data_IF_114578030831
#
_entry.id   IF_114578030831
#
_cell.length_a   1.000
_cell.length_b   1.000
_cell.length_c   1.000
_cell.angle_alpha   90.00
_cell.angle_beta   90.00
_cell.angle_gamma   90.00
#
_symmetry.space_group_name_H-M   'P 1'
#
loop_
_entity.id
_entity.type
_entity.pdbx_description
1 polymer ?
#
# COMPACT_ATOMS: atom_id res chain seq x y z
N UNK A 1 4.50 -4.71 8.59
CA UNK A 1 4.97 -5.09 7.42
C UNK A 1 3.91 -4.19 6.45
N UNK A 2 4.66 -3.51 5.83
CA UNK A 2 3.80 -2.71 4.47
C UNK A 2 2.92 -3.40 3.73
N UNK A 3 2.07 -3.06 3.25
CA UNK A 3 0.70 -3.52 2.42
C UNK A 3 0.99 -3.56 0.86
N UNK A 4 1.54 -2.36 0.45
CA UNK A 4 2.68 -2.70 -0.76
C UNK A 4 3.33 -3.52 -0.89
N UNK A 5 3.50 -4.18 -1.94
CA UNK A 5 5.19 -5.20 -2.60
C UNK A 5 4.81 -5.44 -3.56
N UNK A 6 5.83 -6.27 -4.24
CA UNK A 6 5.76 -6.91 -5.51
C UNK A 6 6.89 -8.11 -5.34
N UNK A 7 6.70 -9.53 -5.68
CA UNK A 7 7.01 -10.40 -5.83
C UNK A 7 7.09 -11.32 -7.06
N UNK A 8 8.45 -11.79 -7.68
CA UNK A 8 8.13 -12.63 -8.70
C UNK A 8 9.57 -13.64 -8.70
N UNK A 9 8.58 -14.58 -9.50
CA UNK A 9 9.42 -15.93 -9.79
C UNK A 9 9.23 -16.73 -10.65
N UNK A 10 9.92 -17.29 -11.51
CA UNK A 10 10.31 -17.83 -12.52
C UNK A 10 10.52 -19.61 -12.53
N UNK A 11 10.25 -20.39 -13.56
CA UNK A 11 10.83 -21.26 -13.63
C UNK A 11 11.29 -21.94 -15.00
N UNK A 12 11.78 -22.26 -16.17
CA UNK A 12 12.26 -23.36 -16.95
C UNK A 12 11.63 -25.03 -16.85
N UNK A 13 10.68 -24.88 -17.88
CA UNK A 13 10.12 -26.42 -17.87
C UNK A 13 11.27 -26.62 -19.34
N UNK A 14 11.26 -28.42 -19.87
CA UNK A 14 11.51 -28.49 -21.01
C UNK A 14 10.82 -27.95 -22.20
N UNK A 15 9.68 -26.97 -22.09
CA UNK A 15 8.79 -26.73 -22.75
C UNK A 15 8.01 -25.40 -22.86
N UNK A 16 8.64 -25.23 -21.99
CA UNK A 16 7.45 -24.09 -21.30
C UNK A 16 8.37 -23.01 -20.22
N UNK A 17 7.84 -21.82 -19.89
CA UNK A 17 9.10 -20.94 -18.91
C UNK A 17 7.33 -20.47 -18.20
N UNK A 18 7.31 -20.36 -17.19
CA UNK A 18 6.42 -19.79 -15.99
C UNK A 18 6.42 -19.03 -15.25
N UNK A 19 5.75 -18.04 -15.16
CA UNK A 19 6.31 -16.63 -14.26
C UNK A 19 5.28 -16.48 -13.79
N UNK A 20 5.45 -16.01 -12.44
CA UNK A 20 4.64 -15.71 -11.23
C UNK A 20 4.46 -14.06 -11.19
N UNK A 21 3.92 -13.10 -11.10
CA UNK A 21 3.76 -12.09 -10.60
C UNK A 21 2.73 -12.23 -9.20
N UNK A 22 3.52 -11.77 -8.31
CA UNK A 22 2.22 -11.17 -7.36
C UNK A 22 2.57 -9.67 -6.95
N UNK A 23 1.41 -8.92 -7.24
CA UNK A 23 1.43 -7.22 -6.81
C UNK A 23 0.28 -6.69 -5.56
N UNK A 24 0.84 -5.82 -4.39
CA UNK A 24 -0.23 -5.77 -3.63
C UNK A 24 -0.32 -4.15 -3.52
N UNK A 25 -1.29 -3.77 -3.21
CA UNK A 25 -1.32 -2.49 -3.08
C UNK A 25 -2.71 -1.75 -1.49
N UNK A 26 -2.88 -0.61 -0.78
CA UNK A 26 -2.84 -0.73 -0.11
C UNK A 26 -4.79 -0.83 -0.14
N UNK A 27 -5.50 -1.57 0.80
CA UNK A 27 -6.95 -1.68 1.25
C UNK A 27 -7.51 -2.34 1.66
N UNK A 28 -8.64 -1.46 2.47
CA UNK A 28 -9.70 -1.89 3.57
C UNK A 28 -9.79 -3.41 3.91
N UNK A 29 -9.80 -4.10 2.70
CA UNK A 29 -9.92 -5.46 3.23
C UNK A 29 -8.39 -6.48 1.95
N UNK A 30 -9.35 -8.09 2.21
CA UNK A 30 -8.31 -8.34 0.95
C UNK A 30 -9.12 -8.49 -0.36
N UNK A 31 -9.08 -7.79 -1.30
CA UNK A 31 -9.46 -8.17 -2.75
C UNK A 31 -8.23 -8.73 -3.67
N UNK A 32 -9.07 -9.97 -4.21
CA UNK A 32 -7.57 -10.71 -4.73
C UNK A 32 -8.38 -10.64 -6.46
N UNK A 33 -7.33 -9.95 -7.34
CA UNK A 33 -7.90 -10.54 -8.76
C UNK A 33 -6.92 -11.30 -9.02
N UNK A 34 -6.83 -12.65 -9.81
CA UNK A 34 -6.21 -13.50 -10.34
C UNK A 34 -6.34 -13.75 -12.09
N UNK A 35 -5.42 -13.74 -12.69
CA UNK A 35 -5.48 -13.88 -14.27
C UNK A 35 -3.89 -15.21 -14.36
N UNK A 36 -4.65 -16.00 -15.02
CA UNK A 36 -3.92 -17.50 -15.61
C UNK A 36 -4.41 -17.74 -16.42
N UNK A 37 -3.86 -18.69 -17.29
CA UNK A 37 -4.44 -19.20 -18.57
C UNK A 37 -5.32 -20.37 -18.05
N UNK A 38 -5.73 -20.61 -19.12
CA UNK A 38 -7.18 -21.31 -18.79
C UNK A 38 -7.35 -22.92 -18.42
N UNK A 39 -6.16 -23.52 -18.73
CA UNK A 39 -5.43 -24.91 -18.21
C UNK A 39 -5.81 -24.56 -16.99
N UNK A 40 -5.01 -24.54 -15.89
CA UNK A 40 -4.82 -24.18 -14.70
C UNK A 40 -6.14 -23.65 -13.84
N UNK A 41 -7.37 -23.09 -14.41
CA UNK A 41 -8.41 -22.86 -14.19
C UNK A 41 -9.18 -23.59 -12.43
N UNK A 42 -9.15 -25.09 -13.22
CA UNK A 42 -9.61 -26.25 -11.78
C UNK A 42 -8.53 -25.60 -10.48
N UNK A 43 -7.42 -25.19 -10.51
CA UNK A 43 -6.92 -25.00 -9.47
C UNK A 43 -7.07 -23.28 -8.79
N UNK A 44 -7.97 -22.39 -9.26
CA UNK A 44 -8.28 -21.60 -9.21
C UNK A 44 -8.66 -20.67 -7.38
N UNK A 45 -9.52 -22.16 -7.06
CA UNK A 45 -9.88 -21.69 -5.96
C UNK A 45 -9.00 -21.75 -4.58
N UNK A 46 -8.36 -22.88 -5.15
CA UNK A 46 -6.93 -23.78 -4.04
C UNK A 46 -5.87 -22.16 -3.84
N UNK A 47 -5.60 -22.00 -4.95
CA UNK A 47 -4.82 -20.72 -5.19
C UNK A 47 -5.25 -19.43 -4.48
N UNK A 48 -6.72 -18.70 -4.37
CA UNK A 48 -7.01 -18.05 -4.24
C UNK A 48 -7.29 -17.89 -2.69
N UNK A 49 -7.40 -19.42 -1.91
CA UNK A 49 -7.20 -19.81 -0.57
C UNK A 49 -5.99 -19.77 0.09
N UNK A 50 -5.27 -20.26 -0.29
CA UNK A 50 -3.69 -20.08 -0.41
C UNK A 50 -3.36 -18.29 -0.17
N UNK A 51 -3.65 -17.80 -1.30
CA UNK A 51 -3.34 -16.27 -1.26
C UNK A 51 -4.11 -15.50 -0.26
N UNK A 52 -5.37 -15.81 0.38
CA UNK A 52 -5.94 -15.59 1.52
C UNK A 52 -5.24 -15.36 2.87
N UNK A 53 -4.77 -17.07 3.03
CA UNK A 53 -4.43 -17.31 4.21
C UNK A 53 -2.83 -16.48 4.26
N UNK A 54 -2.23 -16.20 3.13
CA UNK A 54 -0.76 -15.66 3.43
C UNK A 54 -0.33 -14.28 3.95
N UNK A 55 -1.87 -13.78 2.45
CA UNK A 55 -1.80 -12.01 2.50
C UNK A 55 -2.42 -11.37 3.47
N UNK A 56 -3.77 -12.11 4.14
CA UNK A 56 -4.36 -11.45 4.59
C UNK A 56 -5.11 -10.22 4.61
N UNK A 57 -4.64 -9.27 3.94
CA UNK A 57 -4.91 -7.91 3.28
C UNK A 57 -4.17 -7.48 2.45
N UNK A 58 -5.02 -6.43 1.53
CA UNK A 58 -4.24 -5.48 0.32
C UNK A 58 -5.31 -5.96 -0.87
N UNK A 59 -5.16 -5.20 -1.55
CA UNK A 59 -5.56 -5.63 -3.00
C UNK A 59 -4.55 -6.07 -3.84
N UNK A 60 -4.54 -7.25 -4.33
CA UNK A 60 -3.60 -8.19 -4.63
C UNK A 60 -4.14 -8.56 -6.21
N UNK A 61 -3.09 -8.92 -6.64
CA UNK A 61 -3.24 -8.68 -8.60
C UNK A 61 -2.12 -9.94 -8.50
N UNK A 62 -2.40 -10.98 -8.89
CA UNK A 62 -1.84 -12.55 -9.19
C UNK A 62 -2.13 -12.64 -10.70
N UNK A 63 -0.94 -12.81 -10.94
CA UNK A 63 -0.64 -13.39 -12.56
C UNK A 63 -0.05 -14.16 -12.97
N UNK A 64 -0.34 -15.71 -13.53
CA UNK A 64 0.11 -16.51 -13.90
C UNK A 64 0.34 -16.50 -15.47
N UNK A 65 1.83 -16.39 -16.05
CA UNK A 65 1.94 -16.56 -17.31
C UNK A 65 3.08 -17.74 -17.71
N UNK A 66 3.11 -18.64 -18.87
CA UNK A 66 2.96 -19.32 -19.50
C UNK A 66 3.69 -19.17 -21.20
N UNK A 67 4.59 -19.15 -20.96
CA UNK A 67 5.41 -18.77 -22.57
C UNK A 67 6.29 -20.51 -22.73
N UNK A 68 5.45 -20.68 -24.27
CA UNK A 68 5.59 -22.09 -24.76
C UNK A 68 7.57 -21.63 -25.60
N UNK A 69 8.50 -22.49 -24.86
CA UNK A 69 9.64 -21.92 -25.51
C UNK A 69 9.95 -23.14 -26.19
N UNK A 70 9.54 -24.36 -27.01
CA UNK A 70 9.96 -25.85 -27.55
C UNK A 70 9.16 -25.25 -29.08
N UNK A 71 9.50 -26.49 -29.64
CA UNK A 71 9.11 -26.41 -31.22
C UNK A 71 7.13 -26.80 -31.22
N UNK A 72 6.49 -26.62 -30.37
CA UNK A 72 5.28 -27.35 -30.51
C UNK A 72 4.05 -26.24 -30.71
N UNK A 73 3.69 -26.57 -31.35
CA UNK A 73 2.51 -25.45 -31.52
C UNK A 73 1.42 -25.41 -31.11
N UNK A 74 0.56 -24.29 -30.93
CA UNK A 74 -0.40 -24.35 -29.50
C UNK A 74 -1.72 -25.04 -30.23
N UNK A 75 -1.44 -25.29 -31.59
CA UNK A 75 -2.67 -25.86 -32.21
C UNK A 75 -2.55 -27.12 -33.11
N UNK A 76 -3.37 -28.19 -33.38
CA UNK A 76 -3.09 -29.32 -34.29
C UNK A 76 -3.97 -28.98 -34.95
N UNK A 77 -3.60 -29.64 -36.62
CA UNK A 77 -4.16 -29.59 -37.61
C UNK A 77 -5.25 -30.73 -37.24
N UNK A 78 -6.51 -30.50 -37.45
CA UNK A 78 -7.51 -31.40 -37.45
C UNK A 78 -7.71 -32.23 -38.73
N UNK A 79 -6.89 -32.89 -38.83
CA UNK A 79 -6.67 -33.67 -40.07
C UNK A 79 -7.70 -34.52 -40.96
N UNK A 80 -8.43 -35.16 -39.44
CA UNK A 80 -10.09 -35.29 -40.33
C UNK A 80 -11.10 -34.23 -40.68
N UNK A 81 -11.27 -33.38 -40.14
CA UNK A 81 -11.84 -32.17 -40.33
C UNK A 81 -11.24 -31.99 -41.97
N UNK A 82 -10.33 -31.28 -41.69
CA UNK A 82 -9.55 -30.60 -43.34
C UNK A 82 -9.70 -31.53 -44.84
N UNK A 83 -9.51 -33.43 -44.25
CA UNK A 83 -10.18 -34.20 -45.32
C UNK A 83 -11.41 -33.89 -45.72
N UNK A 84 -12.48 -33.81 -44.86
CA UNK A 84 -14.15 -33.80 -44.98
C UNK A 84 -14.76 -32.42 -45.70
N UNK A 85 -13.40 -31.76 -45.72
CA UNK A 85 -13.62 -29.97 -46.05
C UNK A 85 -13.51 -30.33 -47.71
N UNK A 86 -12.18 -31.10 -47.88
CA UNK A 86 -11.66 -31.45 -49.17
C UNK A 86 -12.44 -31.83 -49.84
N UNK A 87 -13.23 -33.51 -49.37
CA UNK A 87 -13.64 -34.20 -49.98
C UNK A 87 -15.05 -33.42 -50.40
N UNK A 88 -15.67 -32.75 -49.72
CA UNK A 88 -16.72 -31.69 -50.26
C UNK A 88 -16.55 -30.57 -51.24
N UNK A 89 -15.64 -29.97 -51.26
CA UNK A 89 -15.01 -29.24 -52.47
C UNK A 89 -15.11 -29.80 -53.44
N UNK A 90 -14.17 -30.95 -53.53
CA UNK A 90 -14.03 -31.57 -54.28
C UNK A 90 -15.39 -31.92 -55.26
N UNK A 91 -16.74 -32.36 -54.70
CA UNK A 91 -17.47 -32.97 -55.17
C UNK A 91 -18.53 -31.45 -55.85
N UNK A 92 -18.14 -30.23 -56.09
CA UNK A 92 -18.38 -29.19 -56.44
C UNK A 92 -17.61 -28.89 -57.65
N UNK A 93 -16.39 -29.10 -57.83
CA UNK A 93 -15.40 -28.58 -58.55
C UNK A 93 -14.35 -30.25 -58.33
N UNK A 94 -14.77 -31.35 -59.42
CA UNK A 94 -14.09 -32.33 -59.57
C UNK A 94 -12.91 -32.52 -60.15
N UNK A 95 -12.71 -31.02 -60.70
CA UNK A 95 -11.09 -30.69 -61.57
C UNK A 95 -9.94 -30.00 -60.81
N UNK A 96 -10.52 -29.82 -59.89
CA UNK A 96 -9.79 -28.96 -58.80
C UNK A 96 -8.28 -29.87 -58.45
N UNK A 97 -7.44 -28.70 -58.35
CA UNK A 97 -5.81 -29.51 -57.83
C UNK A 97 -6.08 -29.75 -56.54
N UNK A 98 -5.51 -30.96 -55.79
CA UNK A 98 -5.60 -31.19 -54.28
C UNK A 98 -4.99 -29.92 -53.38
N UNK A 99 -3.89 -29.87 -53.45
CA UNK A 99 -3.43 -28.42 -53.44
C UNK A 99 -4.25 -26.93 -53.16
N UNK A 100 -4.73 -26.93 -53.93
CA UNK A 100 -5.27 -25.49 -53.82
C UNK A 100 -6.72 -25.90 -53.14
N UNK A 101 -7.63 -27.00 -53.14
CA UNK A 101 -8.45 -27.63 -51.97
C UNK A 101 -7.57 -27.55 -50.86
N UNK A 102 -6.52 -28.42 -49.93
CA UNK A 102 -6.08 -28.19 -49.17
C UNK A 102 -6.00 -26.97 -49.10
N UNK A 103 -5.62 -25.53 -49.43
CA UNK A 103 -5.56 -24.00 -49.05
C UNK A 103 -7.23 -23.62 -48.82
N UNK A 104 -8.00 -23.82 -49.56
CA UNK A 104 -9.37 -23.83 -49.13
C UNK A 104 -9.56 -24.35 -47.74
N UNK A 105 -9.79 -25.77 -47.84
CA UNK A 105 -10.38 -26.65 -46.43
C UNK A 105 -9.49 -25.95 -45.22
N UNK A 106 -8.36 -25.46 -45.00
CA UNK A 106 -7.19 -25.52 -44.23
C UNK A 106 -8.11 -23.87 -42.82
N UNK A 107 -8.84 -22.85 -44.02
CA UNK A 107 -9.29 -21.68 -43.65
C UNK A 107 -10.77 -22.09 -43.27
N UNK A 108 -11.36 -23.02 -42.88
CA UNK A 108 -12.61 -23.49 -42.87
C UNK A 108 -13.14 -24.11 -41.54
N UNK A 109 -13.89 -23.49 -40.67
CA UNK A 109 -13.64 -23.31 -39.56
C UNK A 109 -13.32 -25.04 -38.97
N UNK A 110 -13.01 -25.28 -37.48
CA UNK A 110 -12.66 -26.23 -36.61
C UNK A 110 -11.49 -27.18 -37.49
N UNK A 111 -10.80 -26.80 -38.25
CA UNK A 111 -9.88 -27.31 -39.09
C UNK A 111 -8.31 -27.27 -38.16
N UNK A 112 -8.30 -26.12 -37.12
CA UNK A 112 -7.54 -26.27 -36.23
C UNK A 112 -7.92 -26.82 -34.67
N UNK A 113 -7.38 -27.87 -34.21
CA UNK A 113 -7.50 -28.25 -33.26
C UNK A 113 -6.84 -27.74 -31.61
N UNK A 114 -7.38 -27.04 -30.81
CA UNK A 114 -6.09 -26.87 -29.84
C UNK A 114 -7.09 -28.08 -28.89
N UNK A 115 -5.59 -28.82 -28.81
CA UNK A 115 -5.47 -29.81 -27.85
C UNK A 115 -5.77 -28.99 -26.03
N UNK A 116 -6.74 -29.54 -25.17
CA UNK A 116 -6.89 -29.46 -24.17
C UNK A 116 -5.71 -30.09 -23.09
N UNK A 117 -4.28 -30.01 -23.05
CA UNK A 117 -3.55 -30.34 -22.25
C UNK A 117 -4.39 -30.57 -21.15
N UNK A 118 -4.55 -32.12 -20.67
CA UNK A 118 -4.43 -32.34 -19.38
C UNK A 118 -3.12 -31.55 -18.27
N UNK A 119 -3.40 -30.98 -17.25
CA UNK A 119 -2.23 -31.15 -16.46
C UNK A 119 -1.58 -32.10 -15.70
N UNK A 120 -0.58 -32.15 -16.11
CA UNK A 120 0.41 -33.40 -15.21
C UNK A 120 0.21 -32.61 -13.66
N UNK A 121 -0.09 -33.50 -12.80
CA UNK A 121 -0.09 -33.08 -11.40
C UNK A 121 1.39 -32.67 -11.25
N UNK A 122 2.57 -33.28 -11.78
CA UNK A 122 4.18 -32.71 -11.32
C UNK A 122 4.18 -31.38 -11.83
N UNK A 123 3.96 -31.27 -13.28
CA UNK A 123 4.08 -29.67 -13.24
C UNK A 123 2.82 -29.04 -12.72
N UNK A 124 1.50 -29.25 -12.05
CA UNK A 124 0.95 -28.10 -10.91
C UNK A 124 2.08 -28.40 -9.92
N UNK A 125 2.81 -29.50 -9.01
CA UNK A 125 3.29 -29.11 -8.22
C UNK A 125 4.86 -28.19 -8.15
N UNK A 126 5.00 -28.19 -9.25
CA UNK A 126 6.78 -27.14 -9.62
C UNK A 126 5.71 -25.99 -10.16
N UNK A 127 4.49 -25.41 -10.49
CA UNK A 127 3.79 -24.34 -10.33
C UNK A 127 4.03 -23.80 -9.37
N UNK A 128 3.42 -24.79 -8.13
CA UNK A 128 3.14 -24.38 -6.77
C UNK A 128 4.16 -23.80 -6.30
N UNK A 129 5.56 -24.77 -6.37
CA UNK A 129 6.73 -24.14 -5.70
C UNK A 129 6.89 -22.32 -6.40
N UNK A 130 6.58 -22.52 -7.15
CA UNK A 130 7.51 -20.85 -8.22
C UNK A 130 6.21 -20.03 -7.89
N UNK A 131 4.39 -20.10 -7.35
CA UNK A 131 3.84 -19.42 -6.63
C UNK A 131 4.32 -19.44 -5.36
N UNK A 132 4.45 -20.18 -4.58
CA UNK A 132 5.35 -20.09 -2.71
C UNK A 132 6.29 -18.93 -3.07
N UNK A 133 6.96 -19.03 -3.66
CA UNK A 133 8.34 -18.06 -4.32
C UNK A 133 8.27 -17.20 -4.41
N UNK A 134 7.31 -16.75 -5.46
CA UNK A 134 6.83 -15.29 -5.88
C UNK A 134 6.50 -14.79 -4.60
N UNK A 135 5.35 -15.75 -3.82
CA UNK A 135 4.83 -15.14 -2.33
C UNK A 135 5.62 -14.43 -1.46
N UNK A 136 6.70 -15.27 -1.04
CA UNK A 136 8.26 -15.16 -0.29
C UNK A 136 8.39 -14.09 -0.55
N UNK A 137 8.93 -13.64 -2.10
CA UNK A 137 9.45 -12.50 -2.43
C UNK A 137 8.64 -11.30 -2.12
N UNK A 138 7.77 -10.87 -2.61
CA UNK A 138 6.75 -10.41 -1.97
C UNK A 138 6.20 -9.72 -0.65
N UNK A 139 6.61 -11.37 0.27
CA UNK A 139 6.74 -11.04 1.74
C UNK A 139 7.99 -10.51 2.44
N UNK A 140 8.72 -10.56 1.89
CA UNK A 140 10.08 -10.64 2.00
C UNK A 140 10.33 -8.74 1.90
N UNK A 141 9.78 -8.29 0.39
CA UNK A 141 9.65 -6.94 0.39
C UNK A 141 8.99 -5.96 1.05
N UNK A 142 7.71 -6.50 1.80
CA UNK A 142 6.44 -5.51 2.54
C UNK A 142 7.15 -5.76 3.48
N UNK A 143 8.29 -6.85 4.29
CA UNK A 143 9.18 -6.75 5.65
C UNK A 143 10.33 -6.08 5.62
N UNK A 144 11.00 -5.54 4.27
CA UNK A 144 12.18 -4.44 4.22
C UNK A 144 11.23 -3.24 4.02
N UNK A 145 10.19 -2.80 3.27
CA UNK A 145 9.73 -1.69 2.76
C UNK A 145 9.11 -1.34 4.58
N UNK A 146 8.46 -2.38 5.55
CA UNK A 146 7.93 -1.88 6.84
C UNK A 146 8.88 -1.59 7.71
N UNK A 147 10.33 -2.25 7.62
CA UNK A 147 11.10 -1.53 8.31
C UNK A 147 11.50 -0.11 8.13
N UNK A 148 11.96 0.38 7.00
CA UNK A 148 12.11 1.31 6.47
C UNK A 148 11.33 2.59 6.75
N UNK A 149 9.70 2.20 7.06
CA UNK A 149 8.43 3.16 7.60
C UNK A 149 8.87 3.28 8.90
N UNK A 150 9.12 2.05 9.56
CA UNK A 150 9.02 2.09 11.51
C UNK A 150 10.33 2.96 11.41
N UNK A 151 11.63 3.19 10.75
CA UNK A 151 12.37 3.79 11.04
C UNK A 151 12.40 5.52 10.83
N UNK A 152 11.47 5.77 9.79
CA UNK A 152 10.75 7.28 9.11
C UNK A 152 10.02 7.27 10.20
N UNK A 153 9.43 6.68 10.97
CA UNK A 153 8.22 7.20 11.57
C UNK A 153 8.83 7.17 13.07
N UNK A 154 9.46 6.28 13.65
CA UNK A 154 10.16 6.89 15.18
C UNK A 154 11.00 8.35 14.73
N UNK A 155 12.26 8.46 14.17
CA UNK A 155 12.91 9.44 13.52
C UNK A 155 11.45 10.95 13.97
N UNK A 156 10.73 10.68 12.73
CA UNK A 156 9.40 12.13 12.94
C UNK A 156 8.85 11.81 14.25
N UNK A 157 8.64 11.03 15.12
CA UNK A 157 7.90 11.00 16.37
C UNK A 157 9.30 11.82 17.18
N UNK A 158 10.48 11.56 17.12
CA UNK A 158 11.28 11.90 18.29
C UNK A 158 11.72 13.40 17.43
N UNK A 159 11.68 13.78 16.43
CA UNK A 159 11.96 15.58 16.00
C UNK A 159 10.58 16.12 16.60
N UNK A 160 9.58 15.66 16.60
CA UNK A 160 8.14 16.29 17.00
C UNK A 160 8.36 16.17 18.70
N UNK A 161 8.62 15.61 19.26
CA UNK A 161 9.26 15.66 20.49
C UNK A 161 10.07 16.49 21.10
N UNK A 162 11.49 16.76 20.31
CA UNK A 162 12.42 17.76 20.21
C UNK A 162 11.72 19.18 19.75
N UNK A 163 11.28 19.13 18.95
CA UNK A 163 10.70 20.62 18.77
C UNK A 163 9.83 21.27 20.19
N UNK A 164 8.63 19.92 20.41
CA UNK A 164 8.05 20.13 21.61
C UNK A 164 8.65 20.96 22.77
N UNK A 165 10.40 20.48 23.08
CA UNK A 165 10.92 20.09 24.32
C UNK A 165 11.35 21.82 23.89
N UNK A 166 12.10 22.28 22.52
CA UNK A 166 12.54 23.65 22.37
C UNK A 166 11.51 24.79 22.68
N UNK A 167 10.35 24.34 22.02
CA UNK A 167 9.14 25.14 21.99
C UNK A 167 8.65 25.41 23.82
N UNK A 168 9.03 24.59 24.82
CA UNK A 168 8.38 24.42 26.33
C UNK A 168 9.55 25.27 26.80
N UNK A 169 11.04 25.67 26.29
CA UNK A 169 12.24 26.47 27.48
C UNK A 169 12.08 27.62 26.47
N UNK A 170 11.15 28.27 25.84
CA UNK A 170 10.57 29.50 25.22
C UNK A 170 9.55 29.89 25.74
N UNK A 171 9.17 29.04 26.41
CA UNK A 171 7.39 29.32 27.09
C UNK A 171 7.45 30.16 28.28
N UNK A 172 8.35 30.30 29.44
CA UNK A 172 9.11 31.52 30.04
C UNK A 172 9.17 32.68 30.22
N UNK A 173 9.44 32.89 28.46
CA UNK A 173 9.94 34.26 27.81
C UNK A 173 8.93 34.50 26.78
N UNK A 174 7.91 34.06 26.47
CA UNK A 174 6.41 34.17 25.89
C UNK A 174 5.61 34.69 27.13
N UNK A 175 5.79 34.43 28.59
CA UNK A 175 4.65 34.56 29.71
C UNK A 175 5.13 36.10 29.98
N UNK A 176 6.75 36.36 30.09
CA UNK A 176 7.11 37.64 30.83
C UNK A 176 6.87 38.66 29.49
N UNK A 177 6.88 38.33 27.92
CA UNK A 177 6.36 39.03 27.03
C UNK A 177 5.41 39.79 26.68
N UNK A 178 3.99 38.79 27.32
CA UNK A 178 2.45 39.05 27.22
C UNK A 178 2.88 40.19 28.83
N UNK A 179 3.12 40.12 30.06
CA UNK A 179 3.34 41.16 30.72
C UNK A 179 3.81 42.41 30.56
N UNK A 180 4.99 42.38 30.05
CA UNK A 180 5.41 43.54 29.63
C UNK A 180 4.67 44.28 28.78
N UNK A 181 4.18 43.52 27.94
CA UNK A 181 3.13 44.40 26.83
C UNK A 181 1.94 44.88 27.55
N UNK A 182 1.47 44.16 28.51
CA UNK A 182 0.22 44.77 28.87
C UNK A 182 0.38 45.45 30.16
N UNK A 183 1.40 45.73 30.73
CA UNK A 183 1.81 46.69 31.48
C UNK A 183 2.50 47.97 30.61
N UNK A 184 2.32 47.85 29.31
CA UNK A 184 3.49 49.37 28.58
C UNK A 184 2.18 49.55 28.26
N UNK A 185 1.17 48.80 27.54
CA UNK A 185 -0.07 49.30 27.05
C UNK A 185 -1.22 50.16 28.20
N UNK A 186 -1.23 49.76 28.98
CA UNK A 186 -1.34 50.75 30.46
C UNK A 186 -0.91 51.77 30.73
N UNK A 187 0.31 51.60 30.87
CA UNK A 187 0.97 53.49 31.12
C UNK A 187 0.77 54.32 30.01
N UNK A 188 0.88 53.81 28.67
CA UNK A 188 0.81 54.49 27.39
C UNK A 188 -0.97 54.84 27.68
N UNK A 189 -1.81 54.09 28.15
CA UNK A 189 -3.60 55.21 27.89
C UNK A 189 -3.19 56.00 29.23
N UNK A 190 -2.10 56.46 30.35
CA UNK A 190 -2.52 57.08 31.16
C UNK A 190 -3.40 57.04 32.17
N UNK A 191 -4.45 56.15 32.42
CA UNK A 191 -4.94 55.51 32.86
C UNK A 191 -4.91 55.34 34.35
N UNK A 192 -5.64 55.94 35.30
CA UNK A 192 -4.97 55.14 37.01
C UNK A 192 -6.19 53.79 36.80
N UNK A 193 -5.34 52.80 36.56
CA UNK A 193 -6.17 51.04 36.58
C UNK A 193 -5.82 50.33 38.21
N UNK A 194 -6.98 50.02 38.59
CA UNK A 194 -7.31 49.56 39.63
C UNK A 194 -6.57 47.68 39.42
N UNK A 195 -5.10 47.97 40.34
CA UNK A 195 -4.22 46.72 40.49
C UNK A 195 -4.92 45.41 40.47
N UNK A 196 -5.77 45.10 41.26
CA UNK A 196 -6.43 43.80 41.59
C UNK A 196 -7.89 43.67 40.14
N UNK A 197 -7.73 44.32 39.39
CA UNK A 197 -8.36 44.32 38.20
C UNK A 197 -7.51 43.75 37.48
N UNK A 198 -6.35 44.37 36.91
CA UNK A 198 -5.33 44.41 35.82
C UNK A 198 -4.80 42.73 36.02
N UNK A 199 -4.36 42.42 37.56
CA UNK A 199 -3.79 41.04 38.14
C UNK A 199 -4.79 40.06 37.42
N UNK A 200 -5.91 40.21 37.97
CA UNK A 200 -7.38 39.70 37.41
C UNK A 200 -7.78 38.83 36.18
N UNK A 201 -7.18 40.19 35.40
CA UNK A 201 -7.04 39.90 33.66
C UNK A 201 -5.63 39.52 33.42
N UNK A 202 -4.93 39.85 33.69
CA UNK A 202 -3.38 38.62 33.75
C UNK A 202 -3.70 37.37 34.24
N UNK A 203 -3.93 36.90 35.26
CA UNK A 203 -4.81 35.35 35.18
C UNK A 203 -5.17 35.00 34.39
N UNK A 204 -5.99 35.61 33.72
CA UNK A 204 -7.53 35.23 33.10
C UNK A 204 -6.61 34.84 31.49
N UNK A 205 -5.63 35.63 30.88
CA UNK A 205 -4.87 35.63 29.78
C UNK A 205 -3.77 34.73 29.58
N UNK A 206 -3.51 34.23 31.09
CA UNK A 206 -2.44 33.17 31.33
C UNK A 206 -2.57 32.08 31.30
N UNK A 207 -3.84 31.92 31.73
CA UNK A 207 -4.66 30.69 31.48
C UNK A 207 -5.38 29.88 30.52
N UNK A 208 -5.86 31.27 29.62
CA UNK A 208 -6.23 31.04 28.39
C UNK A 208 -4.91 30.72 27.19
N UNK A 209 -3.79 31.48 27.55
CA UNK A 209 -2.39 30.77 26.83
C UNK A 209 -2.06 29.64 27.16
N UNK A 210 -2.14 29.16 28.55
CA UNK A 210 -1.64 27.60 29.07
C UNK A 210 -1.46 26.79 28.12
N UNK A 211 -0.65 26.30 27.84
CA UNK A 211 -0.03 25.16 27.03
C UNK A 211 0.11 23.91 27.83
N UNK A 212 -0.08 23.79 29.05
CA UNK A 212 -0.03 22.62 30.01
C UNK A 212 -0.82 21.13 29.44
N UNK A 213 -1.65 21.34 29.24
CA UNK A 213 -2.70 20.78 28.60
C UNK A 213 -2.43 19.76 26.94
N UNK A 214 -2.15 20.74 26.41
CA UNK A 214 -1.55 20.13 24.94
C UNK A 214 -0.30 19.54 25.10
N UNK A 215 0.34 20.10 25.80
CA UNK A 215 1.93 19.46 26.52
C UNK A 215 1.83 18.12 26.65
N UNK A 216 0.93 17.73 28.18
CA UNK A 216 0.70 16.20 28.35
C UNK A 216 0.02 15.75 27.37
N UNK A 217 -0.73 15.97 26.39
CA UNK A 217 -1.83 15.17 25.65
C UNK A 217 -0.37 14.89 24.40
N UNK A 218 -0.12 15.56 24.00
CA UNK A 218 1.18 15.11 22.70
C UNK A 218 1.94 14.59 23.25
N UNK A 219 2.44 14.35 24.57
CA UNK A 219 3.50 13.49 25.31
C UNK A 219 2.81 12.08 25.13
N UNK A 220 1.29 12.28 25.60
CA UNK A 220 0.71 10.59 25.75
C UNK A 220 0.70 10.34 24.56
N UNK A 221 0.34 11.21 23.52
CA UNK A 221 0.09 10.83 22.07
C UNK A 221 1.13 10.01 21.30
N UNK A 222 2.46 11.05 21.71
CA UNK A 222 3.70 10.58 21.35
C UNK A 222 4.28 8.83 21.25
N UNK A 223 3.89 8.65 22.99
CA UNK A 223 4.50 7.45 23.80
C UNK A 223 3.22 6.41 23.14
N UNK A 224 1.89 6.76 22.88
CA UNK A 224 0.92 5.50 22.46
C UNK A 224 0.77 5.30 20.46
N UNK A 225 1.91 6.24 19.74
CA UNK A 225 1.89 5.96 18.57
C UNK A 225 3.19 5.22 18.80
N UNK A 226 4.57 5.32 19.68
CA UNK A 226 5.72 4.23 19.12
C UNK A 226 5.32 2.90 19.73
N UNK A 227 4.65 2.77 21.09
CA UNK A 227 4.16 1.47 21.56
C UNK A 227 3.05 0.75 20.65
N UNK A 228 1.77 1.34 19.54
CA UNK A 228 1.33 1.11 18.40
C UNK A 228 1.91 0.61 17.64
N UNK A 229 2.93 1.12 17.03
CA UNK A 229 3.78 1.13 16.07
C UNK A 229 4.65 -0.36 16.48
N UNK A 230 4.82 -0.43 17.83
CA UNK A 230 5.96 -1.94 17.49
C UNK A 230 4.82 -2.69 18.49
N UNK A 231 3.80 -2.98 18.43
CA UNK A 231 2.52 -3.71 18.13
C UNK A 231 3.10 -4.60 17.14
N UNK A 232 2.80 -6.11 17.38
CA UNK A 232 2.39 -7.27 16.51
C UNK A 232 0.90 -7.08 15.49
N UNK A 233 -0.19 -6.73 15.95
CA UNK A 233 -1.66 -6.29 15.39
C UNK A 233 -1.17 -5.32 13.72
N UNK A 234 -2.26 -5.58 12.84
CA UNK A 234 -2.47 -4.39 11.97
C UNK A 234 -2.28 -3.18 12.49
N UNK A 235 -1.78 -2.40 13.05
CA UNK A 235 -2.33 -1.01 13.70
C UNK A 235 -2.40 0.31 12.90
N UNK A 236 -2.49 0.11 11.19
CA UNK A 236 -2.43 1.25 10.76
C UNK A 236 -3.48 2.01 10.79
N UNK A 237 -4.43 1.82 11.01
CA UNK A 237 -5.77 2.61 10.97
C UNK A 237 -5.53 3.43 12.45
N UNK A 238 -5.07 2.77 13.39
CA UNK A 238 -4.97 3.11 15.04
C UNK A 238 -4.06 4.26 14.90
N UNK A 239 -2.85 3.84 13.96
CA UNK A 239 -2.20 5.07 13.91
C UNK A 239 -2.14 6.46 13.16
N UNK A 240 -3.29 6.74 12.29
CA UNK A 240 -3.80 7.12 11.86
C UNK A 240 -4.68 7.95 12.78
N UNK A 241 -5.45 7.22 13.61
CA UNK A 241 -5.95 8.35 14.37
C UNK A 241 -5.13 8.77 15.45
N UNK A 242 -4.03 8.22 16.13
CA UNK A 242 -3.54 9.11 17.19
C UNK A 242 -2.86 10.14 16.45
N UNK A 243 -2.24 10.21 14.91
CA UNK A 243 -1.24 10.93 14.12
C UNK A 243 -2.58 12.12 14.00
N UNK A 244 -3.62 12.18 13.89
CA UNK A 244 -4.75 13.04 13.87
C UNK A 244 -5.00 13.71 15.36
N UNK A 245 -4.94 13.01 16.89
CA UNK A 245 -4.87 13.60 17.63
C UNK A 245 -3.31 14.49 17.96
N UNK A 246 -2.36 13.95 17.36
CA UNK A 246 -1.09 14.39 17.90
C UNK A 246 -1.18 16.37 17.02
N UNK A 247 -1.86 15.97 15.88
CA UNK A 247 -1.94 17.19 14.73
C UNK A 247 -3.12 18.41 15.64
N UNK A 248 -3.87 17.81 16.01
CA UNK A 248 -4.93 18.78 17.23
C UNK A 248 -4.11 19.53 18.21
N UNK A 249 -3.32 18.72 18.95
CA UNK A 249 -2.60 19.14 20.18
C UNK A 249 -1.46 20.19 19.57
N UNK A 250 -0.71 19.98 18.12
CA UNK A 250 -0.13 20.95 17.87
C UNK A 250 -0.74 21.99 17.37
N UNK A 251 -1.75 22.07 16.94
CA UNK A 251 -2.67 22.93 16.38
C UNK A 251 -3.00 23.73 17.51
N UNK A 252 -3.06 23.80 18.38
CA UNK A 252 -3.93 23.97 19.67
C UNK A 252 -2.63 24.69 20.64
N UNK A 253 -1.55 23.74 20.77
CA UNK A 253 -0.28 25.09 21.17
C UNK A 253 0.09 26.19 20.02
N UNK A 254 0.14 25.51 18.71
CA UNK A 254 0.09 26.91 18.02
C UNK A 254 -0.77 28.38 18.01
N UNK A 255 -2.19 28.09 18.33
CA UNK A 255 -2.86 29.00 18.67
C UNK A 255 -2.88 29.79 19.63
N UNK A 256 -2.03 29.18 21.21
CA UNK A 256 -1.92 29.72 22.19
C UNK A 256 -0.39 30.30 21.84
N UNK A 257 0.36 29.76 20.85
CA UNK A 257 1.63 30.63 21.18
C UNK A 257 1.57 32.11 20.55
N UNK A 258 1.41 33.13 21.34
CA UNK A 258 1.78 34.05 21.02
C UNK A 258 2.99 34.62 21.00
N UNK A 259 4.30 33.76 20.59
CA UNK A 259 5.82 33.89 20.06
C UNK A 259 6.21 33.45 19.18
N UNK A 260 6.65 34.00 18.25
CA UNK A 260 7.35 33.58 17.30
C UNK A 260 8.43 32.56 16.84
N UNK A 261 9.13 32.15 18.27
CA UNK A 261 10.00 31.49 18.04
C UNK A 261 9.66 30.02 18.03
N UNK A 262 7.89 30.07 19.13
CA UNK A 262 7.21 28.67 18.93
C UNK A 262 6.29 28.70 18.09
N UNK A 263 6.03 29.47 17.28
CA UNK A 263 5.15 29.59 16.00
C UNK A 263 6.13 28.74 15.15
N UNK A 264 7.45 29.22 14.93
CA UNK A 264 8.17 28.53 14.19
C UNK A 264 8.54 26.74 14.46
N UNK A 265 8.44 26.14 15.75
CA UNK A 265 8.70 25.16 15.85
C UNK A 265 7.70 24.27 15.74
N UNK A 266 6.35 25.06 15.85
CA UNK A 266 4.98 24.07 15.83
C UNK A 266 4.53 24.18 14.19
N UNK A 267 5.35 24.73 13.67
CA UNK A 267 5.25 24.78 11.65
C UNK A 267 6.33 23.32 11.66
N UNK A 268 7.43 23.39 12.43
CA UNK A 268 8.20 21.93 11.74
C UNK A 268 7.65 21.02 12.50
N UNK A 269 6.57 20.82 13.81
CA UNK A 269 6.66 19.62 14.29
C UNK A 269 4.74 19.15 13.45
N UNK A 270 4.64 19.87 12.12
CA UNK A 270 3.80 19.58 10.97
C UNK A 270 3.72 19.30 9.97
N UNK A 271 5.34 19.42 9.91
CA UNK A 271 5.78 18.69 8.70
C UNK A 271 6.27 17.11 8.94
#
# INVERSE_FOLDING_TARGET
LSMTGFGKASLQLSTKKITVEVKSLNSKGLDLNTRMPSVYRENELALRNLLALKLERGKVDFSLYVEVTGEDTSSKINAPIVKAYMAQLKTILPNADDTELMKMAIRMPDTMKTEREEIDENEWKQIQTVIDEAIENMLSFRKSEGASLEKEFTLRIENIRNYMNQALVLDPERVTNIKERLQTAIDELKVNVDTNRFEQELIYYLEKLDITEEKVRLTNHLDYFLQTLNGSEANGRKLGFITQEMGREINTMGSKSNHAGMQKLVVMMKD
#
